data_IF_188739537692
#
_entry.id   IF_188739537692
#
_cell.length_a   1.000
_cell.length_b   1.000
_cell.length_c   1.000
_cell.angle_alpha   90.00
_cell.angle_beta   90.00
_cell.angle_gamma   90.00
#
_symmetry.space_group_name_H-M   'P 1'
#
loop_
_entity.id
_entity.type
_entity.pdbx_description
1 polymer ?
#
# COMPACT_ATOMS: atom_id res chain seq x y z
N UNK A 1 -6.36 8.56 -22.78
CA UNK A 1 -5.68 7.58 -23.53
C UNK A 1 -4.26 7.07 -22.11
N UNK A 2 -4.40 5.81 -21.87
CA UNK A 2 -3.55 5.85 -20.22
C UNK A 2 -1.86 5.66 -21.09
N UNK A 3 -1.68 6.64 -20.95
CA UNK A 3 -0.10 6.69 -21.30
C UNK A 3 1.10 6.69 -20.15
N UNK A 4 2.09 6.02 -19.87
CA UNK A 4 2.82 5.22 -19.15
C UNK A 4 3.89 6.27 -18.51
N UNK A 5 4.14 6.53 -19.93
CA UNK A 5 5.50 7.72 -19.91
C UNK A 5 5.14 9.06 -19.21
N UNK A 6 3.81 9.41 -19.73
CA UNK A 6 2.98 11.21 -19.02
C UNK A 6 3.15 10.60 -17.67
N UNK A 7 2.59 9.47 -17.42
CA UNK A 7 2.58 9.58 -15.60
C UNK A 7 3.46 9.48 -15.35
N UNK A 8 4.80 8.98 -15.44
CA UNK A 8 6.39 8.74 -15.07
C UNK A 8 6.67 10.41 -14.59
N UNK A 9 7.10 11.23 -16.01
CA UNK A 9 7.22 12.20 -16.20
C UNK A 9 6.67 13.14 -15.59
N UNK A 10 5.28 12.86 -15.22
CA UNK A 10 4.81 14.04 -14.26
C UNK A 10 5.27 13.95 -13.08
N UNK A 11 5.31 12.54 -12.46
CA UNK A 11 5.78 11.99 -10.98
C UNK A 11 7.46 12.46 -10.65
N UNK A 12 7.93 12.32 -11.78
CA UNK A 12 9.60 13.22 -11.52
C UNK A 12 9.53 14.64 -11.77
N UNK A 13 8.36 15.13 -12.61
CA UNK A 13 8.52 16.74 -12.24
C UNK A 13 8.10 17.14 -11.23
N UNK A 14 6.96 16.50 -10.33
CA UNK A 14 6.24 16.90 -9.16
C UNK A 14 7.22 16.78 -7.65
N UNK A 15 8.53 15.58 -8.38
CA UNK A 15 9.71 15.20 -7.13
C UNK A 15 10.72 16.19 -7.51
N UNK A 16 10.80 16.89 -8.65
CA UNK A 16 12.32 17.61 -8.96
C UNK A 16 12.26 18.70 -7.56
N UNK A 17 13.30 19.01 -6.95
CA UNK A 17 13.34 20.06 -5.97
C UNK A 17 12.83 19.35 -4.66
N UNK A 18 12.08 18.74 -4.48
CA UNK A 18 11.19 18.54 -3.26
C UNK A 18 11.61 16.84 -2.84
N UNK A 19 12.72 16.37 -2.74
CA UNK A 19 12.83 14.46 -3.15
C UNK A 19 13.13 14.83 -1.12
N UNK A 20 13.66 16.01 -0.28
CA UNK A 20 13.48 15.51 1.32
C UNK A 20 12.63 14.40 1.67
N UNK A 21 11.22 15.07 1.76
CA UNK A 21 10.20 14.47 2.20
C UNK A 21 9.76 13.21 1.96
N UNK A 22 9.69 13.24 0.72
CA UNK A 22 9.19 11.63 -0.14
C UNK A 22 10.02 10.46 0.75
N UNK A 23 11.95 11.10 0.33
CA UNK A 23 13.00 10.03 0.60
C UNK A 23 12.27 9.74 2.42
N UNK A 24 12.15 11.00 3.29
CA UNK A 24 11.99 10.18 5.08
C UNK A 24 10.95 9.87 4.81
N UNK A 25 9.68 9.93 4.36
CA UNK A 25 8.58 8.86 4.53
C UNK A 25 8.37 7.43 3.84
N UNK A 26 9.35 7.45 2.89
CA UNK A 26 9.53 6.09 1.93
C UNK A 26 10.75 5.38 3.03
N UNK A 27 11.81 5.98 3.84
CA UNK A 27 12.73 5.50 4.72
C UNK A 27 12.15 4.91 6.31
N UNK A 28 11.11 5.73 6.38
CA UNK A 28 10.23 5.07 7.88
C UNK A 28 9.12 4.09 7.36
N UNK A 29 9.12 3.78 6.12
CA UNK A 29 8.35 2.63 5.89
C UNK A 29 9.29 1.48 5.58
N UNK A 30 10.15 1.72 5.17
CA UNK A 30 11.58 0.56 5.00
C UNK A 30 12.03 0.39 6.37
N UNK A 31 12.13 1.35 7.53
CA UNK A 31 12.72 0.79 8.16
C UNK A 31 12.01 -0.28 9.42
N UNK A 32 10.55 0.38 9.46
CA UNK A 32 9.26 -0.01 10.22
C UNK A 32 9.32 -1.93 9.31
N UNK A 33 9.28 -1.91 8.09
CA UNK A 33 8.95 -3.22 7.22
C UNK A 33 10.15 -3.96 7.72
N UNK A 34 11.56 -3.32 7.95
CA UNK A 34 12.35 -4.13 8.70
C UNK A 34 12.66 -4.86 9.63
N UNK A 35 11.92 -3.63 10.82
CA UNK A 35 11.67 -4.25 12.28
C UNK A 35 10.86 -5.48 12.16
N UNK A 36 9.65 -5.32 11.77
CA UNK A 36 8.97 -6.44 11.66
C UNK A 36 9.34 -7.44 10.77
N UNK A 37 10.10 -7.68 9.99
CA UNK A 37 10.84 -8.89 9.17
C UNK A 37 12.16 -9.29 9.90
N UNK A 38 12.72 -8.49 10.77
CA UNK A 38 13.91 -8.85 11.71
C UNK A 38 14.24 -10.37 11.85
N UNK A 39 13.03 -10.29 12.94
CA UNK A 39 13.22 -11.72 13.52
C UNK A 39 12.72 -13.12 12.85
N UNK A 40 12.32 -13.25 11.41
CA UNK A 40 12.01 -14.13 10.21
C UNK A 40 13.73 -13.83 9.20
N UNK A 41 14.38 -12.55 8.96
CA UNK A 41 15.52 -12.62 8.44
C UNK A 41 16.60 -13.52 9.66
N UNK A 42 16.62 -12.76 10.80
CA UNK A 42 17.52 -13.69 11.69
C UNK A 42 17.32 -15.21 11.81
N UNK A 43 16.20 -15.41 12.15
CA UNK A 43 16.32 -16.98 12.23
C UNK A 43 16.64 -18.00 10.75
N UNK A 44 16.34 -17.09 9.81
CA UNK A 44 16.79 -17.80 8.38
C UNK A 44 18.06 -17.90 8.50
N UNK A 45 18.59 -16.66 9.02
CA UNK A 45 20.30 -16.54 8.88
C UNK A 45 21.04 -17.56 9.76
N UNK A 46 20.42 -17.64 10.87
CA UNK A 46 21.48 -18.67 12.41
C UNK A 46 21.21 -20.31 11.81
N UNK A 47 19.80 -20.82 11.24
CA UNK A 47 19.36 -21.88 11.26
C UNK A 47 18.93 -22.46 10.26
N UNK A 48 19.23 -21.79 8.95
CA UNK A 48 19.25 -22.19 7.55
C UNK A 48 18.10 -21.87 6.82
N UNK A 49 17.43 -22.11 5.54
CA UNK A 49 16.39 -22.33 5.13
C UNK A 49 15.56 -23.15 5.31
N UNK A 50 15.70 -24.13 6.12
CA UNK A 50 14.69 -25.16 6.23
C UNK A 50 14.30 -24.97 7.59
N UNK A 51 14.57 -23.73 8.42
CA UNK A 51 13.79 -23.49 9.58
C UNK A 51 12.62 -22.59 9.24
N UNK A 52 11.33 -23.24 9.46
CA UNK A 52 10.19 -22.89 9.79
C UNK A 52 9.54 -22.12 10.94
N UNK A 53 9.75 -20.85 10.70
CA UNK A 53 10.01 -19.66 11.94
C UNK A 53 8.59 -19.86 12.08
N UNK A 54 7.76 -20.15 13.19
CA UNK A 54 6.57 -20.19 13.42
C UNK A 54 6.60 -18.87 14.67
N UNK A 55 6.56 -17.66 13.52
CA UNK A 55 6.17 -16.44 14.22
C UNK A 55 5.41 -16.10 14.99
N UNK A 56 5.38 -15.75 16.45
CA UNK A 56 4.56 -15.71 17.34
C UNK A 56 3.03 -15.37 16.99
N UNK A 57 1.31 -15.91 16.89
CA UNK A 57 0.68 -15.14 15.93
C UNK A 57 0.20 -13.88 16.61
N UNK A 58 1.37 -13.57 17.24
CA UNK A 58 0.83 -12.05 17.90
C UNK A 58 1.63 -10.82 17.34
N UNK A 59 3.15 -11.33 16.64
CA UNK A 59 4.08 -10.58 16.30
C UNK A 59 3.58 -10.86 14.82
N UNK A 60 2.84 -11.69 14.11
CA UNK A 60 2.06 -11.45 13.08
C UNK A 60 0.69 -10.40 13.26
N UNK A 61 -0.11 -10.58 14.26
CA UNK A 61 -0.97 -9.64 13.76
C UNK A 61 -0.44 -8.06 14.47
N UNK A 62 0.72 -8.01 15.21
CA UNK A 62 1.14 -6.30 15.08
C UNK A 62 1.53 -6.49 13.66
N UNK A 63 2.49 -7.05 12.95
CA UNK A 63 3.14 -6.54 11.47
C UNK A 63 1.99 -6.02 10.79
N UNK A 64 0.57 -6.86 10.64
CA UNK A 64 -0.29 -6.86 9.69
C UNK A 64 -0.84 -5.23 10.17
N UNK A 65 -1.43 -4.82 11.70
CA UNK A 65 -1.45 -3.70 11.87
C UNK A 65 -0.67 -2.44 11.62
N UNK A 66 0.83 -2.96 11.76
CA UNK A 66 1.62 -1.60 11.36
C UNK A 66 1.68 -1.53 10.06
N UNK A 67 1.42 -2.45 8.95
CA UNK A 67 1.82 -2.72 7.65
C UNK A 67 0.71 -1.82 7.01
N UNK A 68 -0.55 -2.27 7.83
CA UNK A 68 -2.27 -1.22 7.44
C UNK A 68 -2.02 0.40 7.78
N UNK A 69 -2.11 0.38 9.24
CA UNK A 69 -1.71 2.25 10.05
C UNK A 69 -0.41 2.98 8.73
N UNK A 70 0.83 2.44 8.24
CA UNK A 70 1.95 2.84 7.31
C UNK A 70 0.86 3.12 5.96
N UNK A 71 0.58 2.35 5.69
CA UNK A 71 0.24 2.34 4.07
C UNK A 71 -0.82 3.20 3.54
N UNK A 72 -1.74 3.29 5.06
CA UNK A 72 -2.73 4.24 4.83
C UNK A 72 -2.67 5.98 5.01
N UNK A 73 -1.16 5.98 6.11
CA UNK A 73 -0.78 7.28 5.58
C UNK A 73 0.44 7.56 4.72
N UNK A 74 1.16 6.74 4.46
CA UNK A 74 1.88 6.98 3.32
C UNK A 74 1.01 7.34 1.55
N UNK A 75 0.22 6.53 1.83
CA UNK A 75 -1.33 7.63 0.56
C UNK A 75 -0.99 8.61 0.90
N UNK A 76 -2.12 8.77 2.35
CA UNK A 76 -2.45 10.14 2.27
C UNK A 76 -1.28 11.13 2.00
N UNK A 77 -0.52 11.00 2.51
CA UNK A 77 1.21 12.35 2.38
C UNK A 77 1.42 12.22 0.82
N UNK A 78 1.11 10.60 -0.19
CA UNK A 78 1.44 11.17 -1.43
C UNK A 78 0.09 11.83 -2.22
N UNK A 79 -1.06 11.70 -1.84
CA UNK A 79 -2.16 12.63 -2.28
C UNK A 79 -1.49 14.14 -2.41
N UNK A 80 -1.50 14.41 -1.67
CA UNK A 80 -1.32 16.03 -0.09
C UNK A 80 0.11 15.97 -1.40
N UNK A 81 0.83 15.61 -1.35
CA UNK A 81 2.21 15.80 -1.69
C UNK A 81 1.79 15.93 -3.76
N UNK A 82 1.07 15.03 -4.30
CA UNK A 82 0.64 15.00 -5.88
C UNK A 82 0.40 16.53 -5.84
N UNK A 83 -0.65 17.07 -4.96
CA UNK A 83 -1.27 18.25 -5.47
C UNK A 83 -0.44 19.64 -4.97
N UNK A 84 0.41 19.42 -3.99
CA UNK A 84 1.06 20.06 -2.75
C UNK A 84 2.73 19.60 -3.09
N UNK A 85 3.62 20.06 -3.95
CA UNK A 85 5.00 19.27 -3.45
C UNK A 85 5.95 20.07 -2.44
N UNK A 86 5.25 20.98 -1.61
CA UNK A 86 5.63 21.31 -0.31
C UNK A 86 5.09 20.63 0.84
N UNK A 87 4.67 19.72 0.59
CA UNK A 87 3.63 19.14 1.38
C UNK A 87 4.92 18.76 2.85
N UNK A 88 4.37 18.93 4.11
CA UNK A 88 5.29 18.76 5.01
C UNK A 88 5.37 17.24 5.69
N UNK A 89 6.66 16.82 6.40
CA UNK A 89 6.33 15.29 7.01
C UNK A 89 5.54 15.40 7.92
N UNK A 90 4.50 16.37 8.65
CA UNK A 90 3.69 16.15 9.59
C UNK A 90 1.97 15.53 9.17
N UNK A 91 1.87 15.65 7.60
CA UNK A 91 0.95 15.36 6.80
C UNK A 91 0.65 13.74 7.17
N UNK A 92 2.06 13.27 7.12
CA UNK A 92 2.23 11.87 7.40
C UNK A 92 2.15 11.63 8.71
N UNK A 93 2.52 12.23 9.70
CA UNK A 93 1.92 12.38 11.16
C UNK A 93 0.14 12.38 11.34
N UNK A 94 0.06 13.32 11.17
CA UNK A 94 -1.69 13.20 11.08
C UNK A 94 -2.12 12.32 10.67
N UNK A 95 -1.83 12.12 9.34
CA UNK A 95 -2.68 10.45 8.73
C UNK A 95 -2.68 9.59 9.62
N UNK A 96 -1.69 9.23 10.57
CA UNK A 96 -1.35 8.13 11.76
C UNK A 96 -2.53 8.06 12.39
N UNK A 97 -3.19 9.26 12.95
CA UNK A 97 -4.33 9.47 13.57
C UNK A 97 -5.79 8.53 13.02
N UNK A 98 -5.67 8.36 11.87
CA UNK A 98 -6.58 7.59 11.10
C UNK A 98 -6.23 5.92 10.98
N UNK A 99 -5.61 5.18 12.13
CA UNK A 99 -4.90 4.26 11.69
C UNK A 99 -5.95 3.10 11.71
N UNK A 100 -7.19 3.03 12.43
CA UNK A 100 -8.25 1.88 12.20
C UNK A 100 -8.49 1.82 11.13
N UNK A 101 -8.74 3.23 10.37
CA UNK A 101 -9.21 2.85 8.73
C UNK A 101 -8.52 1.99 7.71
N UNK A 102 -7.20 2.65 8.12
CA UNK A 102 -5.80 1.58 7.41
C UNK A 102 -5.73 0.32 7.59
N UNK A 103 -6.04 0.28 8.69
CA UNK A 103 -5.77 -1.39 9.54
C UNK A 103 -7.17 -2.40 8.92
N UNK A 104 -8.57 -1.60 9.31
CA UNK A 104 -10.08 -2.25 8.19
C UNK A 104 -9.53 -1.88 6.66
N UNK A 105 -9.07 -1.28 6.04
CA UNK A 105 -8.94 -1.11 4.24
C UNK A 105 -8.28 -2.40 4.24
N UNK A 106 -6.91 -2.41 4.76
CA UNK A 106 -6.00 -3.18 4.57
C UNK A 106 -6.70 -5.15 4.65
N UNK A 107 -7.29 -5.50 5.88
CA UNK A 107 -7.47 -6.39 6.06
C UNK A 107 -9.36 -6.95 5.02
N UNK A 108 -9.78 -6.02 4.85
CA UNK A 108 -10.68 -6.01 4.39
C UNK A 108 -10.34 -6.31 2.73
N UNK A 109 -9.35 -5.78 1.89
CA UNK A 109 -8.89 -5.85 0.82
C UNK A 109 -8.23 -7.35 1.06
N UNK A 110 -7.62 -7.64 2.09
CA UNK A 110 -6.62 -8.86 2.22
C UNK A 110 -7.80 -10.02 1.95
N UNK A 111 -8.68 -10.15 3.17
CA UNK A 111 -9.98 -11.19 3.04
C UNK A 111 -10.54 -11.15 1.37
N UNK A 112 -11.05 -10.72 0.40
CA UNK A 112 -11.47 -10.73 -0.22
C UNK A 112 -10.21 -11.23 -1.61
N UNK A 113 -9.20 -10.86 -1.74
CA UNK A 113 -7.98 -11.39 -2.14
C UNK A 113 -7.83 -12.59 -2.06
N UNK A 114 -7.76 -12.88 -1.06
CA UNK A 114 -7.51 -14.54 -0.58
C UNK A 114 -8.61 -15.30 -0.47
N UNK A 115 -9.63 -15.03 -0.54
CA UNK A 115 -11.21 -15.65 -0.97
C UNK A 115 -11.36 -16.17 -2.32
N UNK A 116 -10.46 -15.03 -3.65
CA UNK A 116 -10.73 -15.36 -4.91
C UNK A 116 -9.16 -15.54 -5.27
N UNK A 117 -8.51 -15.72 -4.47
CA UNK A 117 -6.98 -16.79 -4.67
C UNK A 117 -6.92 -18.28 -4.80
N UNK A 118 -8.39 -18.59 -3.51
CA UNK A 118 -8.96 -19.95 -3.25
C UNK A 118 -9.23 -20.43 -4.12
N UNK A 119 -9.92 -19.82 -5.07
CA UNK A 119 -11.06 -20.10 -6.41
C UNK A 119 -10.08 -20.68 -7.61
N UNK A 120 -9.16 -19.75 -7.65
CA UNK A 120 -7.92 -19.78 -8.76
C UNK A 120 -6.77 -18.11 -8.56
N UNK A 121 -5.67 -18.43 -8.38
CA UNK A 121 -4.75 -17.50 -8.83
C UNK A 121 -4.71 -16.71 -9.60
N UNK A 122 -5.18 -16.48 -10.99
CA UNK A 122 -5.39 -15.86 -11.95
C UNK A 122 -6.64 -14.87 -11.72
N UNK A 123 -7.95 -15.40 -11.53
CA UNK A 123 -8.59 -14.09 -10.68
C UNK A 123 -8.33 -13.94 -9.10
N UNK A 124 -7.30 -14.65 -8.57
CA UNK A 124 -6.78 -13.61 -7.21
C UNK A 124 -6.15 -12.34 -7.69
N UNK A 125 -5.06 -12.20 -8.70
CA UNK A 125 -4.14 -11.10 -9.10
C UNK A 125 -5.22 -10.54 -9.74
N UNK A 126 -6.26 -10.51 -10.30
CA UNK A 126 -6.83 -9.98 -11.21
C UNK A 126 -8.09 -8.83 -10.55
N UNK A 127 -8.40 -9.45 -9.42
CA UNK A 127 -8.87 -8.87 -8.24
C UNK A 127 -8.12 -8.10 -7.10
N UNK A 128 -6.97 -8.26 -6.95
CA UNK A 128 -6.19 -7.68 -6.07
C UNK A 128 -5.32 -6.29 -7.01
N UNK A 129 -5.58 -6.28 -8.13
CA UNK A 129 -5.30 -5.05 -9.37
C UNK A 129 -6.51 -4.55 -9.02
N UNK A 130 -7.48 -5.05 -9.03
CA UNK A 130 -9.13 -4.11 -8.68
C UNK A 130 -9.30 -3.36 -7.67
N UNK A 131 -8.91 -3.63 -6.06
CA UNK A 131 -8.76 -3.47 -5.16
C UNK A 131 -7.46 -2.39 -4.64
N UNK A 132 -6.58 -2.33 -5.72
CA UNK A 132 -5.61 -1.26 -5.56
C UNK A 132 -6.03 0.35 -5.53
N UNK A 133 -6.71 0.11 -6.10
CA UNK A 133 -7.26 2.23 -5.40
C UNK A 133 -7.75 2.22 -4.49
N UNK A 134 -8.53 1.25 -3.61
CA UNK A 134 -8.97 1.54 -2.55
C UNK A 134 -8.72 2.25 -1.11
N UNK A 135 -6.97 2.40 -0.87
CA UNK A 135 -6.60 2.62 -0.17
C UNK A 135 -6.79 4.75 -0.46
N UNK A 136 -6.45 4.88 -1.76
CA UNK A 136 -6.18 6.34 -2.39
C UNK A 136 -7.36 7.35 -2.36
N UNK A 137 -8.96 5.65 -2.61
CA UNK A 137 -10.35 6.61 -2.51
C UNK A 137 -11.07 6.90 -1.02
N UNK A 138 -10.44 5.91 -0.17
CA UNK A 138 -10.47 6.47 1.36
C UNK A 138 -10.03 7.46 1.71
N UNK A 139 -8.45 7.70 1.45
CA UNK A 139 -7.34 8.63 1.76
C UNK A 139 -8.73 10.21 1.21
N UNK A 140 -8.33 10.19 0.10
CA UNK A 140 -9.30 11.08 -0.77
C UNK A 140 -10.53 11.44 0.04
N UNK A 141 -11.86 10.28 0.21
CA UNK A 141 -13.16 10.54 0.68
C UNK A 141 -12.77 10.17 1.95
N UNK A 142 -12.52 10.87 3.21
CA UNK A 142 -12.61 10.18 4.87
C UNK A 142 -13.89 10.04 5.08
N UNK A 143 -15.22 10.64 4.40
CA UNK A 143 -16.21 10.18 4.91
C UNK A 143 -17.22 8.42 3.85
N UNK A 144 -16.37 7.71 3.22
CA UNK A 144 -16.18 6.99 2.51
C UNK A 144 -16.32 5.47 3.29
N UNK A 145 -17.05 4.97 3.09
CA UNK A 145 -17.23 3.30 3.54
C UNK A 145 -16.58 2.44 2.70
N UNK A 146 -15.77 1.51 3.28
CA UNK A 146 -14.96 0.61 2.89
C UNK A 146 -15.68 0.08 1.80
N UNK A 147 -16.93 -0.99 1.91
CA UNK A 147 -17.68 -1.51 0.88
C UNK A 147 -18.03 -0.78 -0.57
N UNK A 148 -17.83 0.67 -0.04
CA UNK A 148 -18.30 1.57 -1.54
C UNK A 148 -17.19 2.23 -2.02
N UNK A 149 -15.89 2.05 -1.24
CA UNK A 149 -14.45 2.32 -1.95
C UNK A 149 -14.28 0.85 -2.84
N UNK A 150 -14.04 -0.11 -2.43
CA UNK A 150 -14.00 -1.29 -2.59
C UNK A 150 -14.84 -1.28 -4.31
N UNK A 151 -16.35 -0.98 -4.29
CA UNK A 151 -17.03 -1.04 -5.30
C UNK A 151 -16.69 0.10 -6.52
N UNK A 152 -16.34 1.43 -5.79
CA UNK A 152 -15.80 2.41 -7.06
C UNK A 152 -14.31 1.43 -7.78
N UNK A 153 -13.45 1.47 -6.64
CA UNK A 153 -12.20 1.32 -7.11
C UNK A 153 -11.91 -0.06 -7.96
N UNK A 154 -13.68 -0.81 -8.36
CA UNK A 154 -13.52 -2.06 -9.08
C UNK A 154 -14.18 -1.49 -10.87
N UNK A 155 -15.15 -0.19 -10.35
CA UNK A 155 -15.65 -0.03 -11.46
C UNK A 155 -14.51 1.09 -12.24
N UNK A 156 -13.32 1.54 -11.03
CA UNK A 156 -12.46 2.85 -11.94
C UNK A 156 -11.52 1.77 -12.85
N UNK A 157 -11.23 0.57 -12.23
CA UNK A 157 -10.26 -0.32 -12.96
C UNK A 157 -10.52 -1.47 -13.76
N UNK A 158 -11.85 -0.92 -14.25
CA UNK A 158 -12.43 -1.55 -14.78
C UNK A 158 -11.97 -1.21 -16.51
N UNK A 159 -11.39 -2.50 -17.07
CA UNK A 159 -11.13 -1.70 -18.60
C UNK A 159 -9.69 -1.39 -18.29
N UNK A 160 -8.93 -1.06 -17.71
CA UNK A 160 -7.68 -0.87 -17.79
C UNK A 160 -6.65 -1.31 -16.94
N UNK A 161 -6.92 -2.81 -16.18
CA UNK A 161 -6.42 -3.72 -15.46
C UNK A 161 -4.83 -3.94 -15.95
N UNK A 162 -4.90 -4.38 -17.46
CA UNK A 162 -3.51 -5.09 -18.33
C UNK A 162 -2.48 -3.61 -17.76
N UNK A 163 -2.95 -2.51 -18.40
CA UNK A 163 -2.53 -1.05 -18.03
C UNK A 163 -1.56 -1.27 -16.75
N UNK A 164 -2.48 -1.07 -15.73
CA UNK A 164 -2.06 -0.82 -14.42
C UNK A 164 -1.04 -1.86 -14.18
N UNK A 165 -1.36 -3.46 -14.73
CA UNK A 165 -0.12 -4.15 -15.01
C UNK A 165 0.89 -4.28 -15.23
N UNK A 166 1.08 -3.53 -16.17
CA UNK A 166 2.15 -3.31 -17.06
C UNK A 166 3.05 -2.17 -16.37
N UNK A 167 1.90 -1.04 -15.74
CA UNK A 167 2.75 -0.04 -14.95
C UNK A 167 3.53 -0.18 -13.70
N UNK A 168 2.68 -1.48 -12.80
CA UNK A 168 3.40 -1.68 -12.12
C UNK A 168 4.54 -2.79 -11.81
N UNK A 169 5.32 -3.59 -13.42
CA UNK A 169 5.94 -4.41 -13.99
C UNK A 169 7.19 -3.35 -14.49
N UNK A 170 6.68 -1.56 -14.70
CA UNK A 170 7.46 -1.30 -15.35
C UNK A 170 8.45 -0.31 -14.22
N UNK A 171 8.11 -0.49 -12.80
CA UNK A 171 9.15 0.46 -11.99
C UNK A 171 9.82 -0.40 -11.29
#
# INVERSE_FOLDING_TARGET
>A
MFERVTFKLNAKKTLYGNWKVPILVTLVNLVVTLIFNAPQIYYRFAYGEGYVSISSPIFTLLSVIATGIISYASVVFYLCFAENPKTSFLTFLDALNYWLRGVLTLLWQTLWVFLWSLCFIIPGIVKAISYSQMFYLLAEYPKMGINRAMKISMEITKGYKGQIFMMCLSF
#
